data_IF_156134589366
#
_entry.id   IF_156134589366
#
_cell.length_a   1.000
_cell.length_b   1.000
_cell.length_c   1.000
_cell.angle_alpha   90.00
_cell.angle_beta   90.00
_cell.angle_gamma   90.00
#
_symmetry.space_group_name_H-M   'P 1'
#
loop_
_entity.id
_entity.type
_entity.pdbx_description
1 polymer ?
#
# COMPACT_ATOMS: atom_id res chain seq x y z
N UNK A 1 18.02 -16.49 15.49
CA UNK A 1 16.62 -16.14 14.43
C UNK A 1 16.08 -14.63 15.21
N UNK A 2 16.51 -13.72 14.66
CA UNK A 2 15.41 -12.66 14.67
C UNK A 2 14.73 -12.65 14.08
N UNK A 3 13.70 -12.37 15.09
CA UNK A 3 11.87 -12.74 14.61
C UNK A 3 11.65 -11.17 13.93
N UNK A 4 11.23 -11.25 12.77
CA UNK A 4 10.75 -9.91 12.55
C UNK A 4 9.54 -8.85 13.17
N UNK A 5 9.93 -8.36 13.81
CA UNK A 5 9.03 -7.00 14.28
C UNK A 5 8.65 -6.21 13.25
N UNK A 6 7.79 -6.34 12.80
CA UNK A 6 6.72 -5.19 12.12
C UNK A 6 6.32 -4.10 13.03
N UNK A 7 7.53 -3.32 12.64
CA UNK A 7 6.91 -1.40 12.94
C UNK A 7 5.98 -0.94 12.37
N UNK A 8 5.32 -0.65 13.09
CA UNK A 8 3.57 -0.36 12.52
C UNK A 8 3.71 0.74 13.13
N UNK A 9 5.03 1.91 12.34
CA UNK A 9 4.96 3.29 12.73
C UNK A 9 4.10 4.00 12.20
N UNK A 10 2.72 4.28 13.17
CA UNK A 10 1.78 4.91 12.74
C UNK A 10 1.64 6.34 13.92
N UNK A 11 1.74 7.22 13.29
CA UNK A 11 1.50 8.80 14.00
C UNK A 11 0.41 8.41 14.99
N UNK A 12 0.75 8.51 16.40
CA UNK A 12 -0.32 8.76 17.39
C UNK A 12 -1.47 9.07 17.18
N UNK A 13 -1.43 10.88 16.86
CA UNK A 13 -1.63 11.91 16.69
C UNK A 13 -2.89 11.38 15.18
N UNK A 14 -2.44 11.65 14.47
CA UNK A 14 -2.91 11.12 13.10
C UNK A 14 -4.03 9.74 13.78
N UNK A 15 -3.99 9.05 14.69
CA UNK A 15 -4.64 7.76 14.12
C UNK A 15 -5.88 8.53 15.35
N UNK A 16 -5.18 9.24 16.44
CA UNK A 16 -6.77 9.89 17.25
C UNK A 16 -7.23 10.63 16.69
N UNK A 17 -7.07 11.33 15.63
CA UNK A 17 -7.78 12.25 15.05
C UNK A 17 -8.64 11.44 14.35
N UNK A 18 -8.26 10.23 13.53
CA UNK A 18 -9.01 9.83 12.85
C UNK A 18 -9.80 8.59 13.38
N UNK A 19 -9.86 8.27 14.42
CA UNK A 19 -10.40 7.31 15.45
C UNK A 19 -11.46 8.22 16.08
N UNK A 20 -11.24 9.39 16.50
CA UNK A 20 -12.71 10.44 16.70
C UNK A 20 -13.61 10.70 15.36
N UNK A 21 -13.19 11.05 14.06
CA UNK A 21 -13.88 10.86 12.94
C UNK A 21 -14.61 9.76 12.78
N UNK A 22 -14.56 8.29 13.18
CA UNK A 22 -14.70 7.26 13.00
C UNK A 22 -15.56 7.17 13.93
N UNK A 23 -15.61 7.56 15.46
CA UNK A 23 -16.67 7.69 16.14
C UNK A 23 -17.87 8.30 15.78
N UNK A 24 -17.61 9.72 15.05
CA UNK A 24 -18.32 10.35 14.57
C UNK A 24 -19.51 9.49 13.34
N UNK A 25 -18.73 8.82 12.48
CA UNK A 25 -19.16 8.41 11.45
C UNK A 25 -19.95 7.06 12.06
N UNK A 26 -19.67 6.41 13.23
CA UNK A 26 -20.70 5.27 14.13
C UNK A 26 -21.78 5.79 14.26
N UNK A 27 -21.89 7.21 15.03
CA UNK A 27 -23.21 7.47 15.24
C UNK A 27 -23.86 8.35 14.43
N UNK A 28 -23.33 9.14 13.03
CA UNK A 28 -23.91 9.23 12.04
C UNK A 28 -24.33 7.71 11.18
N UNK A 29 -24.38 6.81 11.36
CA UNK A 29 -24.99 5.31 11.05
C UNK A 29 -26.29 5.08 11.86
N UNK A 30 -26.23 6.10 12.61
CA UNK A 30 -27.31 5.00 13.89
C UNK A 30 -26.67 3.88 14.51
N UNK A 31 -25.53 3.62 15.14
CA UNK A 31 -24.28 3.10 15.51
C UNK A 31 -24.61 3.76 16.87
N UNK A 32 -24.58 2.73 18.06
CA UNK A 32 -23.89 2.96 19.35
C UNK A 32 -22.48 3.22 19.60
N UNK A 33 -21.60 4.38 19.73
CA UNK A 33 -19.79 4.13 19.61
C UNK A 33 -19.65 3.85 20.76
N UNK A 34 -20.42 3.80 21.84
CA UNK A 34 -20.10 3.57 23.45
C UNK A 34 -20.27 1.84 23.82
N UNK A 35 -21.46 1.25 23.19
CA UNK A 35 -21.80 -0.10 23.23
C UNK A 35 -20.25 -0.97 23.30
N UNK A 36 -20.42 -2.14 23.96
CA UNK A 36 -18.96 -2.84 24.37
C UNK A 36 -18.20 -3.70 22.93
N UNK A 37 -19.31 -4.01 22.02
CA UNK A 37 -18.80 -4.04 20.73
C UNK A 37 -17.95 -3.42 19.87
N UNK A 38 -18.16 -2.28 20.13
CA UNK A 38 -17.34 -0.93 19.40
C UNK A 38 -16.64 -0.35 20.29
N UNK A 39 -16.64 -0.10 21.00
CA UNK A 39 -15.28 0.56 22.38
C UNK A 39 -14.13 0.52 21.48
N UNK A 40 -13.24 0.10 20.46
CA UNK A 40 -12.11 -0.10 20.21
C UNK A 40 -12.34 -0.05 18.54
N UNK A 41 -13.60 -0.28 17.89
CA UNK A 41 -13.71 0.23 16.79
C UNK A 41 -12.69 1.42 15.98
N UNK A 42 -13.19 2.27 16.14
CA UNK A 42 -13.06 4.33 15.96
C UNK A 42 -11.44 3.60 15.52
N UNK A 43 -10.57 3.31 16.53
CA UNK A 43 -9.06 2.80 16.36
C UNK A 43 -8.80 1.55 15.75
N UNK A 44 -9.69 1.07 15.47
CA UNK A 44 -8.87 0.05 14.55
C UNK A 44 -9.20 -0.09 13.03
N UNK A 45 -10.48 1.30 12.81
CA UNK A 45 -10.51 1.56 11.49
C UNK A 45 -9.64 2.56 11.16
N UNK A 46 -9.01 3.52 11.93
CA UNK A 46 -7.96 4.40 11.47
C UNK A 46 -7.16 3.44 11.26
N UNK A 47 -6.44 2.74 12.43
CA UNK A 47 -5.04 1.39 12.20
C UNK A 47 -5.30 1.05 10.80
N UNK A 48 -6.40 0.51 10.14
CA UNK A 48 -6.90 -0.21 9.04
C UNK A 48 -6.87 0.63 7.77
N UNK A 49 -7.37 2.09 8.07
CA UNK A 49 -7.10 2.98 7.26
C UNK A 49 -5.47 3.53 6.90
N UNK A 50 -5.21 3.44 7.80
CA UNK A 50 -3.40 4.47 7.92
C UNK A 50 -2.70 3.43 7.30
N UNK A 51 -2.50 1.71 7.56
CA UNK A 51 -2.22 0.04 6.48
C UNK A 51 -2.60 0.09 5.26
N UNK A 52 -3.76 0.73 4.83
CA UNK A 52 -4.37 1.11 3.80
C UNK A 52 -3.83 2.44 2.79
N UNK A 53 -3.12 3.04 3.48
CA UNK A 53 -2.51 4.34 2.91
C UNK A 53 -0.98 4.63 3.02
N UNK A 54 -0.11 3.53 3.23
CA UNK A 54 0.71 3.44 4.23
C UNK A 54 1.74 4.04 2.55
N UNK A 55 1.52 3.20 1.37
CA UNK A 55 2.21 3.36 0.04
C UNK A 55 2.51 4.96 -0.67
N UNK A 56 1.24 5.58 -0.13
CA UNK A 56 1.43 6.90 -0.36
C UNK A 56 2.36 8.12 -0.80
N UNK A 57 2.97 7.94 0.90
CA UNK A 57 4.57 8.80 0.64
C UNK A 57 5.89 7.87 0.46
N UNK A 58 5.79 6.52 0.04
CA UNK A 58 6.86 6.21 -0.86
C UNK A 58 7.37 6.62 -2.39
N UNK A 59 8.73 6.69 -2.06
CA UNK A 59 9.55 6.89 -3.17
C UNK A 59 9.52 5.50 -3.87
N UNK A 60 8.60 5.48 -5.38
CA UNK A 60 9.04 4.22 -6.04
C UNK A 60 10.26 4.49 -6.97
N UNK A 61 10.64 5.04 -7.17
CA UNK A 61 11.51 5.32 -8.00
C UNK A 61 13.20 4.73 -7.33
N UNK A 62 13.13 5.97 -6.19
CA UNK A 62 14.51 4.89 -4.75
C UNK A 62 13.76 3.65 -4.38
N UNK A 63 12.86 3.16 -4.55
CA UNK A 63 12.47 1.53 -3.98
C UNK A 63 13.52 1.01 -4.95
N UNK A 64 13.25 1.07 -6.44
CA UNK A 64 13.50 0.32 -7.49
C UNK A 64 14.70 0.85 -7.86
N UNK A 65 15.37 1.85 -7.39
CA UNK A 65 16.34 1.94 -7.80
C UNK A 65 17.56 1.20 -6.47
N UNK A 66 17.14 0.93 -5.42
CA UNK A 66 17.80 0.19 -4.16
C UNK A 66 18.16 -0.89 -4.73
N UNK A 67 17.83 -1.89 -5.84
CA UNK A 67 18.24 -3.17 -5.84
C UNK A 67 18.90 -2.86 -7.07
N UNK A 68 19.27 -2.33 -7.94
CA UNK A 68 19.60 -2.67 -9.48
C UNK A 68 21.05 -3.33 -9.44
N UNK A 69 20.93 -4.21 -10.54
CA UNK A 69 22.06 -5.34 -11.10
C UNK A 69 22.52 -4.69 -12.46
N UNK A 70 23.92 -4.88 -12.40
CA UNK A 70 24.49 -4.74 -13.49
C UNK A 70 24.33 -6.08 -14.17
N UNK A 71 23.26 -6.47 -15.33
CA UNK A 71 23.30 -7.80 -15.54
C UNK A 71 23.21 -7.62 -17.29
N UNK A 72 23.59 -8.68 -18.18
CA UNK A 72 23.90 -8.10 -19.58
C UNK A 72 22.44 -9.63 -20.00
N UNK A 73 20.92 -8.52 -19.86
CA UNK A 73 19.85 -9.19 -20.48
C UNK A 73 18.92 -8.66 -21.27
N UNK A 74 18.71 -8.97 -22.48
CA UNK A 74 17.93 -8.69 -23.49
C UNK A 74 16.55 -8.79 -23.39
N UNK A 75 16.84 -10.12 -22.75
CA UNK A 75 15.23 -10.56 -22.86
C UNK A 75 14.23 -9.38 -21.95
N UNK A 76 13.11 -9.96 -21.88
CA UNK A 76 12.01 -9.04 -21.23
C UNK A 76 11.68 -9.82 -20.10
N UNK A 77 12.10 -9.10 -18.59
CA UNK A 77 11.22 -9.56 -17.90
C UNK A 77 10.03 -9.60 -17.34
N UNK A 78 9.30 -10.32 -17.04
CA UNK A 78 7.94 -10.80 -16.86
C UNK A 78 7.54 -11.10 -15.07
N UNK A 79 6.86 -10.05 -14.35
CA UNK A 79 6.68 -10.64 -13.29
C UNK A 79 5.50 -10.75 -13.25
N UNK A 80 4.96 -11.91 -12.91
CA UNK A 80 3.34 -12.13 -12.97
C UNK A 80 2.43 -12.19 -11.22
N UNK A 81 1.18 -12.23 -11.72
CA UNK A 81 0.59 -12.37 -9.90
C UNK A 81 0.83 -11.99 -9.04
N UNK A 82 1.70 -10.39 -8.95
CA UNK A 82 1.64 -9.56 -7.77
C UNK A 82 0.30 -9.67 -7.66
N UNK A 83 0.11 -9.97 -5.72
CA UNK A 83 -1.28 -9.70 -5.61
C UNK A 83 -0.77 -8.27 -5.28
N UNK A 84 -2.32 -7.12 -5.11
CA UNK A 84 -2.24 -5.75 -4.60
C UNK A 84 -3.46 -5.77 -3.99
N UNK A 85 -3.13 -5.21 -2.88
CA UNK A 85 -4.14 -4.51 -2.11
C UNK A 85 -4.28 -3.45 -2.07
N UNK A 86 -5.08 -2.55 -2.23
CA UNK A 86 -5.41 -0.77 -2.60
C UNK A 86 -6.78 -0.28 -1.78
N UNK A 87 -6.69 0.86 -1.61
CA UNK A 87 -8.13 1.39 -1.62
C UNK A 87 -8.53 2.35 -2.56
N UNK A 88 -9.46 2.01 -2.98
CA UNK A 88 -10.38 2.93 -4.60
C UNK A 88 -10.34 4.26 -3.58
N UNK A 89 -9.71 5.11 -4.60
CA UNK A 89 -9.75 6.61 -4.64
C UNK A 89 -11.06 7.56 -4.49
N UNK A 90 -11.98 6.66 -4.84
CA UNK A 90 -13.17 7.30 -5.08
C UNK A 90 -14.18 7.42 -3.83
N UNK A 91 -14.11 5.83 -3.42
CA UNK A 91 -14.60 5.47 -2.55
C UNK A 91 -14.56 5.08 -1.19
N UNK A 92 -13.43 4.95 -1.10
CA UNK A 92 -12.61 4.61 -0.38
C UNK A 92 -12.61 2.98 0.21
N UNK A 93 -13.27 2.72 -0.72
CA UNK A 93 -13.20 1.02 -0.01
C UNK A 93 -12.45 0.28 -0.74
N UNK A 94 -11.37 -0.74 0.11
CA UNK A 94 -10.68 -1.59 -0.18
C UNK A 94 -11.22 -2.44 -1.57
N UNK A 95 -10.26 -3.17 -2.28
CA UNK A 95 -10.12 -3.55 -3.37
C UNK A 95 -9.15 -4.75 -3.39
N UNK A 96 -9.29 -5.70 -4.14
CA UNK A 96 -8.06 -6.58 -4.23
C UNK A 96 -7.45 -6.93 -6.19
N UNK A 97 -6.47 -7.25 -6.41
CA UNK A 97 -6.30 -7.02 -7.40
C UNK A 97 -4.77 -8.06 -8.16
N UNK A 98 -4.67 -7.64 -9.22
CA UNK A 98 -3.26 -8.57 -9.32
C UNK A 98 -2.67 -7.72 -10.58
N UNK A 99 -1.30 -7.60 -10.30
CA UNK A 99 -0.28 -6.84 -11.45
C UNK A 99 0.33 -7.83 -11.86
N UNK A 100 1.12 -7.44 -13.04
CA UNK A 100 1.52 -7.74 -14.21
C UNK A 100 2.55 -6.87 -14.74
N UNK A 101 3.98 -6.87 -13.99
CA UNK A 101 4.89 -6.45 -14.73
C UNK A 101 5.75 -6.46 -15.75
N UNK A 102 6.34 -5.90 -16.52
CA UNK A 102 6.73 -6.95 -17.74
C UNK A 102 7.91 -4.91 -18.50
N UNK A 103 9.29 -5.38 -18.55
CA UNK A 103 10.21 -4.26 -18.64
C UNK A 103 11.40 -5.12 -19.61
N UNK A 104 11.91 -4.29 -20.00
CA UNK A 104 13.26 -4.25 -21.15
C UNK A 104 14.13 -4.26 -20.29
N UNK A 105 15.22 -4.58 -19.96
CA UNK A 105 16.59 -4.58 -19.29
C UNK A 105 17.61 -4.39 -20.53
N UNK A 106 18.32 -2.58 -20.00
CA UNK A 106 18.93 -1.83 -20.86
C UNK A 106 20.43 -1.84 -20.15
N UNK A 107 20.96 -2.93 -19.68
CA UNK A 107 22.19 -3.18 -18.97
C UNK A 107 21.84 -3.34 -17.63
N UNK A 108 20.90 -3.27 -16.78
CA UNK A 108 20.35 -3.31 -15.79
C UNK A 108 19.02 -3.90 -15.53
N UNK A 109 19.47 -4.68 -14.25
CA UNK A 109 18.00 -5.42 -14.36
C UNK A 109 17.91 -5.31 -12.11
N UNK A 110 16.38 -4.59 -12.28
CA UNK A 110 15.80 -4.63 -10.88
C UNK A 110 15.87 -5.92 -10.26
N UNK A 111 15.76 -6.00 -8.39
CA UNK A 111 15.25 -6.80 -7.71
C UNK A 111 13.77 -7.43 -7.44
N UNK A 112 13.29 -8.56 -7.78
CA UNK A 112 12.20 -8.81 -7.91
C UNK A 112 11.00 -8.51 -6.85
N UNK A 113 11.84 -8.94 -5.48
CA UNK A 113 11.32 -8.00 -4.57
C UNK A 113 11.36 -6.87 -4.48
N UNK A 114 11.98 -6.11 -5.16
CA UNK A 114 11.54 -4.23 -4.93
C UNK A 114 10.32 -4.10 -5.91
N UNK A 115 9.98 -4.95 -6.86
CA UNK A 115 8.34 -4.94 -7.86
C UNK A 115 8.02 -5.32 -6.86
N UNK A 116 7.77 -6.72 -6.54
CA UNK A 116 6.90 -6.70 -5.59
C UNK A 116 6.46 -5.82 -4.07
N UNK A 117 7.58 -5.34 -3.44
CA UNK A 117 7.59 -4.44 -2.35
C UNK A 117 6.58 -2.74 -3.05
N UNK A 118 6.78 -2.88 -4.56
CA UNK A 118 6.04 -1.68 -4.72
C UNK A 118 4.93 -1.69 -4.79
N UNK A 119 4.23 -3.05 -5.34
CA UNK A 119 2.87 -3.32 -5.80
C UNK A 119 2.08 -4.04 -4.13
N UNK A 120 2.82 -4.52 -3.39
CA UNK A 120 2.28 -4.73 -2.47
C UNK A 120 2.20 -4.09 -1.01
N UNK A 121 2.53 -2.65 -1.10
CA UNK A 121 2.92 -1.87 -0.34
C UNK A 121 1.42 -0.77 -0.35
N UNK A 122 0.01 -1.03 0.23
CA UNK A 122 -1.14 -0.45 -0.19
C UNK A 122 -0.88 1.11 -0.31
N UNK A 123 -2.02 1.88 -1.17
CA UNK A 123 -2.11 2.87 -1.43
C UNK A 123 -3.03 3.23 -2.17
N UNK A 124 -3.89 4.16 -2.20
CA UNK A 124 -5.03 4.73 -2.73
C UNK A 124 -5.11 4.57 -3.86
N UNK A 125 -5.66 4.32 -4.71
CA UNK A 125 -5.09 3.67 -6.60
C UNK A 125 -6.43 4.34 -7.40
N UNK A 126 -6.20 4.75 -8.47
CA UNK A 126 -7.34 4.71 -9.55
C UNK A 126 -7.31 3.24 -10.71
N UNK A 127 -7.84 2.80 -10.77
CA UNK A 127 -7.90 1.37 -12.03
C UNK A 127 -7.40 1.16 -12.95
N UNK A 128 -7.76 2.94 -13.21
CA UNK A 128 -7.95 3.20 -15.01
C UNK A 128 -6.37 3.80 -15.01
N UNK A 129 -5.16 4.51 -14.15
CA UNK A 129 -4.36 5.15 -14.52
C UNK A 129 -3.18 5.12 -13.45
N UNK A 130 -3.17 3.52 -13.17
CA UNK A 130 -2.00 2.81 -12.63
C UNK A 130 -0.20 2.92 -14.01
N UNK A 131 0.09 3.77 -14.87
CA UNK A 131 0.82 4.01 -15.70
C UNK A 131 2.19 4.27 -14.49
N UNK A 132 3.04 3.21 -14.85
CA UNK A 132 4.50 3.55 -14.47
C UNK A 132 4.62 4.87 -14.79
N UNK A 133 5.43 5.40 -14.03
CA UNK A 133 6.47 7.17 -15.04
C UNK A 133 7.42 6.23 -15.78
N UNK A 134 7.24 6.74 -17.04
CA UNK A 134 8.28 6.18 -17.54
C UNK A 134 9.49 7.08 -17.57
N UNK A 135 10.52 6.16 -16.69
CA UNK A 135 11.83 6.94 -16.55
C UNK A 135 12.30 7.09 -18.02
N UNK A 136 12.82 8.26 -17.89
CA UNK A 136 14.20 8.89 -18.20
C UNK A 136 15.85 7.98 -17.62
#
# INVERSE_FOLDING_TARGET
MALYRREDLYDDDAIGAMAARYRDVLSSIGEDPDREGLLKTPERAAKALAFLTQGMDQDAAGILKSALFEEECEEMVLVRDIEVFSLCKHHMLPFLGKAHVAYLPQGRITGLSKICLLYTSPSPRDLSTSRMPSSA
#
